data_IF_745641719236
#
_entry.id   IF_745641719236
#
_cell.length_a   1.000
_cell.length_b   1.000
_cell.length_c   1.000
_cell.angle_alpha   90.00
_cell.angle_beta   90.00
_cell.angle_gamma   90.00
#
_symmetry.space_group_name_H-M   'P 1'
#
loop_
_entity.id
_entity.type
_entity.pdbx_description
1 polymer ?
#
# COMPACT_ATOMS: atom_id res chain seq x y z
N UNK A 1 3.06 1.82 0.44
CA UNK A 1 2.60 0.62 0.73
C UNK A 1 3.32 -0.57 0.37
N UNK A 2 3.48 -1.22 -0.20
CA UNK A 2 3.90 -2.55 -1.00
C UNK A 2 5.26 -2.02 -1.17
N UNK A 3 6.05 -1.24 -1.13
CA UNK A 3 7.19 -1.12 -1.06
C UNK A 3 7.89 -1.62 0.34
N UNK A 4 7.26 -1.33 1.28
CA UNK A 4 7.67 -1.38 2.74
C UNK A 4 7.65 -2.95 3.34
N UNK A 5 5.98 -3.44 2.74
CA UNK A 5 5.94 -5.17 2.77
C UNK A 5 6.47 -5.85 2.13
N UNK A 6 7.25 -5.63 0.73
CA UNK A 6 8.39 -6.08 0.04
C UNK A 6 9.63 -6.15 1.05
N UNK A 7 10.06 -5.37 1.36
CA UNK A 7 11.39 -5.26 1.76
C UNK A 7 11.21 -5.92 3.34
N UNK A 8 10.31 -5.76 4.12
CA UNK A 8 10.19 -6.29 5.53
C UNK A 8 10.14 -7.66 5.12
N UNK A 9 9.31 -8.45 4.33
CA UNK A 9 9.89 -9.86 3.36
C UNK A 9 10.85 -9.99 2.85
N UNK A 10 11.43 -9.08 1.84
CA UNK A 10 12.97 -9.54 1.60
C UNK A 10 12.52 -9.94 0.37
N UNK A 11 11.42 -9.42 -0.32
CA UNK A 11 10.98 -9.43 -1.69
C UNK A 11 11.10 -8.58 -2.58
N UNK A 12 11.53 -8.79 -3.84
CA UNK A 12 11.09 -7.88 -4.95
C UNK A 12 10.79 -7.66 -6.01
N UNK A 13 10.25 -6.12 -5.95
CA UNK A 13 9.12 -5.48 -7.00
C UNK A 13 9.91 -5.52 -8.29
N UNK A 14 8.80 -5.66 -9.29
CA UNK A 14 9.22 -5.41 -10.22
C UNK A 14 8.02 -5.16 -11.26
N UNK A 15 7.81 -3.71 -11.90
CA UNK A 15 6.75 -3.51 -12.62
C UNK A 15 7.01 -4.33 -13.65
N UNK A 16 5.43 -5.70 -13.61
CA UNK A 16 5.23 -6.44 -14.68
C UNK A 16 4.48 -5.79 -16.09
N UNK A 17 4.84 -6.36 -17.16
CA UNK A 17 3.96 -5.84 -17.94
C UNK A 17 2.49 -6.24 -18.35
N UNK A 18 1.64 -6.12 -18.97
CA UNK A 18 1.82 -4.45 -20.04
C UNK A 18 2.54 -3.41 -19.46
N UNK A 19 3.36 -2.40 -19.88
CA UNK A 19 3.37 -1.33 -19.62
C UNK A 19 2.37 -0.40 -19.48
N UNK A 20 1.89 0.29 -18.81
CA UNK A 20 0.50 1.35 -19.46
C UNK A 20 1.48 2.88 -19.63
N UNK A 21 1.29 2.85 -21.25
CA UNK A 21 1.34 3.90 -22.01
C UNK A 21 0.57 4.85 -21.50
N UNK A 22 0.44 5.92 -21.05
CA UNK A 22 -0.54 7.10 -20.86
C UNK A 22 -0.23 8.37 -21.90
N UNK A 23 -1.03 8.37 -23.03
CA UNK A 23 -0.77 9.47 -23.80
C UNK A 23 -1.71 10.90 -23.87
N UNK A 24 -2.23 11.06 -22.72
CA UNK A 24 -2.80 11.80 -22.75
C UNK A 24 -2.94 12.54 -21.83
N UNK A 25 -2.10 13.83 -21.19
CA UNK A 25 -2.06 14.73 -20.46
C UNK A 25 -3.44 15.42 -19.68
N UNK A 26 -4.24 15.32 -18.92
CA UNK A 26 -5.27 16.37 -18.51
C UNK A 26 -5.15 17.62 -18.22
N UNK A 27 -5.63 18.42 -18.13
CA UNK A 27 -5.46 19.70 -17.95
C UNK A 27 -4.40 20.11 -16.53
N UNK A 28 -3.14 20.62 -16.60
CA UNK A 28 -2.73 20.58 -15.62
C UNK A 28 -3.20 21.48 -14.54
N UNK A 29 -3.93 22.39 -14.70
CA UNK A 29 -4.47 23.13 -13.72
C UNK A 29 -5.44 22.64 -12.81
N UNK A 30 -6.38 21.98 -13.82
CA UNK A 30 -7.27 21.20 -13.51
C UNK A 30 -7.12 19.69 -12.38
N UNK A 31 -5.94 19.11 -12.80
CA UNK A 31 -5.60 18.25 -12.19
C UNK A 31 -4.84 19.10 -10.79
N UNK A 32 -4.34 20.00 -10.62
CA UNK A 32 -4.20 20.62 -9.62
C UNK A 32 -4.76 21.07 -8.26
N UNK A 33 -6.27 21.92 -8.74
CA UNK A 33 -6.82 22.09 -8.33
C UNK A 33 -7.61 20.65 -7.23
N UNK A 34 -7.87 19.82 -8.31
CA UNK A 34 -8.45 18.56 -7.23
C UNK A 34 -7.17 17.68 -6.45
N UNK A 35 -5.89 17.28 -6.58
CA UNK A 35 -4.95 16.99 -6.09
C UNK A 35 -4.60 17.57 -5.02
N UNK A 36 -4.47 19.05 -4.91
CA UNK A 36 -3.77 19.83 -4.11
C UNK A 36 -3.59 19.81 -2.76
N UNK A 37 -4.94 19.23 -2.14
CA UNK A 37 -4.44 18.48 -0.44
C UNK A 37 -4.02 17.17 -0.35
N UNK A 38 -3.83 16.23 -1.48
CA UNK A 38 -2.45 15.35 -1.90
C UNK A 38 -0.98 15.92 -1.76
N UNK A 39 -1.00 16.93 -2.02
CA UNK A 39 0.53 17.77 -2.39
C UNK A 39 0.56 17.92 -0.75
N UNK A 40 -0.10 18.58 -0.50
CA UNK A 40 0.04 18.97 1.30
C UNK A 40 -0.08 17.76 2.43
N UNK A 41 -0.40 16.42 1.79
CA UNK A 41 -0.28 15.34 2.50
C UNK A 41 0.96 14.39 2.58
N UNK A 42 1.78 15.18 1.29
CA UNK A 42 2.87 14.33 1.31
C UNK A 42 3.76 14.21 2.28
N UNK A 43 3.77 15.71 2.78
CA UNK A 43 4.67 16.59 4.07
C UNK A 43 4.81 15.33 5.12
N UNK A 44 3.51 14.99 5.27
CA UNK A 44 3.36 13.95 6.19
C UNK A 44 3.06 12.51 5.63
N UNK A 45 2.72 12.07 4.87
CA UNK A 45 2.81 10.86 4.50
C UNK A 45 4.21 10.10 4.01
N UNK A 46 4.85 10.79 3.23
CA UNK A 46 6.39 10.34 2.97
C UNK A 46 7.18 9.78 4.28
N UNK A 47 7.53 11.03 4.70
CA UNK A 47 8.31 10.82 5.95
C UNK A 47 7.33 9.40 6.99
N UNK A 48 5.95 9.26 7.26
CA UNK A 48 5.80 8.11 7.40
C UNK A 48 5.81 6.77 6.86
N UNK A 49 5.23 7.09 5.54
CA UNK A 49 6.13 5.41 4.51
C UNK A 49 7.59 4.84 4.50
N UNK A 50 8.30 5.95 4.95
CA UNK A 50 10.28 6.07 4.61
C UNK A 50 10.53 5.66 5.72
N UNK A 51 9.84 5.61 7.25
CA UNK A 51 10.08 5.46 8.82
C UNK A 51 9.42 4.29 9.22
N UNK A 52 8.10 3.52 8.41
CA UNK A 52 7.41 2.15 8.74
C UNK A 52 7.85 1.47 9.12
N UNK A 53 8.26 0.80 9.85
CA UNK A 53 8.57 -0.67 10.47
C UNK A 53 7.26 -1.31 11.00
N UNK A 54 7.58 -2.54 10.12
CA UNK A 54 6.85 -3.80 10.63
C UNK A 54 7.50 -4.82 11.52
N UNK A 55 6.43 -5.38 12.51
CA UNK A 55 7.39 -6.30 13.11
C UNK A 55 7.75 -7.56 12.79
N UNK A 56 8.50 -8.11 13.54
CA UNK A 56 9.36 -9.80 12.47
C UNK A 56 7.80 -10.60 13.02
N UNK A 57 6.94 -10.61 13.83
CA UNK A 57 6.31 -11.87 13.56
C UNK A 57 5.16 -11.48 12.37
N UNK A 58 4.96 -10.00 11.84
CA UNK A 58 4.39 -10.64 10.26
C UNK A 58 5.29 -10.98 9.09
N UNK A 59 5.12 -12.24 9.00
CA UNK A 59 5.48 -13.09 8.15
C UNK A 59 4.83 -13.10 6.90
N UNK A 60 3.39 -12.83 6.93
CA UNK A 60 2.61 -12.84 5.17
C UNK A 60 2.18 -11.49 5.08
N UNK A 61 1.97 -11.06 3.51
CA UNK A 61 1.38 -10.43 3.09
C UNK A 61 0.50 -9.46 3.80
N UNK A 62 -0.74 -10.56 4.10
CA UNK A 62 -1.64 -10.12 5.07
C UNK A 62 -1.50 -9.44 6.13
N UNK A 63 -0.61 -10.08 6.86
CA UNK A 63 0.04 -9.29 8.45
C UNK A 63 0.31 -8.07 8.18
N UNK A 64 1.43 -8.06 6.96
CA UNK A 64 1.82 -7.32 7.03
C UNK A 64 0.71 -5.67 6.75
N UNK A 65 0.27 -6.07 6.08
CA UNK A 65 -0.91 -4.66 5.33
C UNK A 65 -1.95 -4.66 6.50
N UNK A 66 -2.21 -5.69 7.16
CA UNK A 66 -3.62 -5.48 8.54
C UNK A 66 -2.57 -4.30 9.23
N UNK A 67 -1.15 -5.06 9.82
CA UNK A 67 -0.22 -3.77 10.54
C UNK A 67 0.14 -2.99 10.07
N UNK A 68 0.31 -2.64 8.85
CA UNK A 68 0.57 -1.19 7.69
C UNK A 68 -1.03 -0.58 8.44
N UNK A 69 -2.53 -0.72 7.92
CA UNK A 69 -3.59 -0.02 7.92
C UNK A 69 -3.59 0.18 9.38
N UNK A 70 -2.83 -0.63 10.33
CA UNK A 70 -3.18 0.34 11.97
C UNK A 70 -2.25 1.26 12.23
N UNK A 71 -1.35 1.27 11.38
CA UNK A 71 -0.51 2.29 11.43
C UNK A 71 -0.76 3.51 10.99
N UNK A 72 -1.49 3.35 9.68
CA UNK A 72 -1.83 4.40 8.84
C UNK A 72 -2.63 4.98 9.98
N UNK A 73 -3.84 4.16 10.23
CA UNK A 73 -4.96 4.66 11.65
C UNK A 73 -4.23 5.78 12.32
N UNK A 74 -3.43 5.14 13.13
CA UNK A 74 -2.73 5.65 14.26
C UNK A 74 -1.82 6.90 13.97
N UNK A 75 -1.61 7.09 12.78
CA UNK A 75 -0.60 8.17 12.15
C UNK A 75 -1.38 9.41 11.61
N UNK A 76 -2.01 8.68 10.59
CA UNK A 76 -2.33 9.34 9.68
C UNK A 76 -3.65 10.09 9.69
N UNK A 77 -4.96 9.36 10.47
CA UNK A 77 -6.47 10.03 10.57
C UNK A 77 -6.11 11.26 11.36
N UNK A 78 -4.95 11.66 11.83
CA UNK A 78 -4.66 12.66 12.56
C UNK A 78 -4.37 14.55 11.52
N UNK A 79 -4.21 13.43 10.34
CA UNK A 79 -4.17 14.25 9.21
C UNK A 79 -5.43 14.92 8.30
N UNK A 80 -6.24 14.11 8.00
CA UNK A 80 -7.36 14.00 7.49
C UNK A 80 -8.03 12.46 7.70
N UNK A 81 -9.72 12.61 8.02
CA UNK A 81 -10.81 11.97 8.23
C UNK A 81 -10.68 10.73 6.80
N UNK A 82 -10.28 11.03 5.96
CA UNK A 82 -10.08 10.16 4.54
C UNK A 82 -9.30 8.87 5.16
N UNK A 83 -8.26 9.75 5.83
CA UNK A 83 -7.33 8.18 6.72
C UNK A 83 -7.87 7.41 7.40
N UNK A 84 -8.99 7.70 7.91
CA UNK A 84 -9.49 6.84 9.17
C UNK A 84 -10.24 5.61 7.99
N UNK A 85 -11.31 6.14 7.07
CA UNK A 85 -11.76 5.25 5.95
C UNK A 85 -10.97 4.92 5.22
N UNK A 86 -9.84 4.98 4.88
CA UNK A 86 -8.85 4.77 4.02
C UNK A 86 -8.08 3.57 4.94
N UNK A 87 -8.09 3.37 6.02
CA UNK A 87 -7.39 2.39 7.17
C UNK A 87 -8.38 0.97 7.21
N UNK A 88 -9.54 1.68 7.34
CA UNK A 88 -10.62 0.41 7.43
C UNK A 88 -11.00 0.02 5.97
N UNK A 89 -10.78 1.02 4.96
CA UNK A 89 -11.10 0.09 3.66
C UNK A 89 -9.75 -0.95 3.57
N UNK A 90 -8.50 -0.66 3.90
CA UNK A 90 -7.29 -1.51 3.37
C UNK A 90 -7.71 -3.39 4.36
N UNK A 91 -8.63 -2.80 5.70
CA UNK A 91 -8.82 -3.91 6.46
C UNK A 91 -9.68 -4.35 5.47
N UNK A 92 -10.76 -4.25 5.12
CA UNK A 92 -11.92 -4.45 4.59
C UNK A 92 -11.74 -5.27 3.02
N UNK A 93 -10.55 -4.84 2.64
CA UNK A 93 -9.85 -5.43 1.45
C UNK A 93 -8.81 -6.53 1.42
N UNK A 94 -8.14 -6.61 2.65
CA UNK A 94 -7.57 -7.89 2.83
C UNK A 94 -8.10 -9.06 3.23
N UNK A 95 -9.43 -8.87 3.53
CA UNK A 95 -9.92 -9.76 4.88
C UNK A 95 -11.21 -10.05 3.30
N UNK A 96 -11.52 -9.30 2.37
CA UNK A 96 -12.42 -10.03 0.87
C UNK A 96 -10.94 -10.46 0.46
N UNK A 97 -9.74 -10.10 -0.24
CA UNK A 97 -8.59 -11.07 -0.56
C UNK A 97 -8.69 -12.48 0.43
N UNK A 98 -8.70 -12.77 1.43
CA UNK A 98 -8.56 -13.59 1.96
C UNK A 98 -10.06 -14.54 2.25
N UNK A 99 -10.86 -13.95 2.14
CA UNK A 99 -12.13 -14.57 1.94
C UNK A 99 -12.43 -15.66 0.63
N UNK A 100 -12.19 -15.24 -0.69
CA UNK A 100 -11.74 -15.21 -2.03
C UNK A 100 -10.34 -15.65 -2.56
N UNK A 101 -9.65 -15.90 -2.06
CA UNK A 101 -8.75 -16.87 -2.07
C UNK A 101 -8.24 -17.13 -0.86
N UNK A 102 -8.51 -18.71 -0.13
CA UNK A 102 -8.82 -19.95 0.86
C UNK A 102 -7.11 -20.03 0.28
N UNK A 103 -6.30 -20.38 1.36
CA UNK A 103 -4.70 -20.80 1.03
C UNK A 103 -4.73 -22.29 0.74
N UNK A 104 -4.47 -21.92 -0.74
CA UNK A 104 -3.95 -23.03 -1.57
C UNK A 104 -2.50 -23.48 -1.20
N UNK A 105 -2.55 -24.85 -1.56
CA UNK A 105 -0.64 -25.31 -1.06
C UNK A 105 0.21 -24.59 -1.60
N UNK A 106 1.45 -24.21 -0.72
CA UNK A 106 2.42 -23.52 -0.98
C UNK A 106 3.00 -23.39 -2.68
N UNK A 107 2.32 -22.77 -3.74
CA UNK A 107 3.13 -23.30 -4.86
C UNK A 107 5.14 -22.85 -4.49
N UNK A 108 5.39 -23.51 -5.33
CA UNK A 108 6.88 -23.44 -4.86
C UNK A 108 7.22 -22.48 -5.89
N UNK A 109 8.34 -21.57 -4.86
CA UNK A 109 9.16 -20.17 -5.54
C UNK A 109 9.66 -20.57 -7.02
N UNK A 110 9.18 -19.98 -7.60
CA UNK A 110 10.27 -20.28 -9.63
C UNK A 110 11.26 -20.49 -9.56
N UNK A 111 12.17 -21.42 -9.72
CA UNK A 111 13.48 -21.92 -9.62
C UNK A 111 14.47 -20.91 -10.47
N UNK A 112 15.61 -19.76 -9.58
CA UNK A 112 16.15 -19.08 -10.42
C UNK A 112 16.87 -19.99 -11.16
N UNK A 113 16.37 -19.06 -12.50
CA UNK A 113 17.11 -19.28 -13.45
C UNK A 113 18.60 -19.20 -13.63
#
# INVERSE_FOLDING_TARGET
CIKVICDHLGLGVKTGLPYIYHSKASNPFTNLRKEYKGIFWQEEIIPFFQSAVLPKECTTVQQCYRELAKQVKDRLSKLDPYFDKLADAMVTWIEAWDELNPSQAKLPNGKAK
#
